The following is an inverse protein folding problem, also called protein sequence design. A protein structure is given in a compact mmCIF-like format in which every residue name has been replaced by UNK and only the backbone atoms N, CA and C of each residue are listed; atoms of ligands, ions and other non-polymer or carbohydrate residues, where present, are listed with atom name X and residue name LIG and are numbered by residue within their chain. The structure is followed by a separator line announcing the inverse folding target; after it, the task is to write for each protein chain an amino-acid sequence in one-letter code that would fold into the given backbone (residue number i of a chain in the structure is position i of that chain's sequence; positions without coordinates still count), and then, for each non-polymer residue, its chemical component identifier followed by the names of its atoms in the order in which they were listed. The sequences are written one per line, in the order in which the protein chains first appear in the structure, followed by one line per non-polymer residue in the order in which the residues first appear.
data_IF_186344766333
#
_entry.id   IF_186344766333
#
_cell.length_a   1.000
_cell.length_b   1.000
_cell.length_c   1.000
_cell.angle_alpha   90.00
_cell.angle_beta   90.00
_cell.angle_gamma   90.00
#
_symmetry.space_group_name_H-M   'P 1'
#
loop_
_entity.id
_entity.type
_entity.pdbx_description
1 polymer ?
#
# COMPACT_ATOMS: atom_id res chain seq x y z
N UNK A 1 -41.88 10.67 -51.12
CA UNK A 1 -40.99 9.37 -51.59
C UNK A 1 -39.78 9.98 -52.40
N UNK A 2 -38.46 9.42 -51.71
CA UNK A 2 -37.11 9.40 -51.96
C UNK A 2 -36.24 10.63 -51.40
N UNK A 3 -35.58 10.16 -50.20
CA UNK A 3 -34.42 9.87 -49.94
C UNK A 3 -33.05 10.19 -50.99
N UNK A 4 -32.24 10.76 -50.32
CA UNK A 4 -30.92 11.48 -50.56
C UNK A 4 -29.95 11.62 -49.27
N UNK A 5 -29.12 11.12 -48.18
CA UNK A 5 -28.11 10.75 -48.03
C UNK A 5 -27.19 11.99 -48.41
N UNK A 6 -26.50 12.37 -47.35
CA UNK A 6 -24.99 12.99 -47.15
C UNK A 6 -24.51 12.59 -45.78
N UNK A 7 -23.51 11.77 -46.25
CA UNK A 7 -22.23 11.06 -45.30
C UNK A 7 -21.72 12.13 -44.73
N UNK A 8 -21.50 12.26 -43.26
CA UNK A 8 -20.25 12.65 -42.66
C UNK A 8 -19.29 11.65 -41.62
N UNK A 9 -18.62 11.36 -42.42
CA UNK A 9 -18.14 10.54 -41.35
C UNK A 9 -16.99 10.88 -39.93
N UNK A 10 -17.86 10.48 -39.06
CA UNK A 10 -16.40 10.82 -37.86
C UNK A 10 -16.03 9.57 -37.26
N UNK A 11 -15.50 8.99 -38.11
CA UNK A 11 -14.40 8.14 -38.19
C UNK A 11 -13.04 8.92 -36.82
N UNK A 12 -12.97 9.52 -35.27
CA UNK A 12 -12.23 9.00 -34.54
C UNK A 12 -12.25 9.53 -33.26
N UNK A 13 -11.77 8.63 -32.51
CA UNK A 13 -11.60 8.77 -31.07
C UNK A 13 -12.36 7.92 -30.34
N UNK A 14 -12.29 6.28 -30.47
CA UNK A 14 -12.67 5.73 -29.21
C UNK A 14 -12.04 4.15 -29.55
N UNK A 15 -10.32 4.26 -29.99
CA UNK A 15 -9.29 3.71 -29.25
C UNK A 15 -8.64 3.91 -28.11
N UNK A 16 -9.22 3.69 -26.72
CA UNK A 16 -8.92 3.95 -25.67
C UNK A 16 -9.04 2.92 -24.11
N UNK A 17 -9.79 1.42 -25.13
CA UNK A 17 -10.24 0.56 -24.48
C UNK A 17 -9.82 -0.74 -23.94
N UNK A 18 -7.90 -0.45 -24.43
CA UNK A 18 -7.33 -1.78 -24.51
C UNK A 18 -5.97 -1.55 -23.34
N UNK A 19 -5.83 -0.60 -22.82
CA UNK A 19 -5.01 -0.22 -21.44
C UNK A 19 -5.48 0.03 -20.46
N UNK A 20 -6.16 -0.79 -19.60
CA UNK A 20 -6.50 -1.04 -18.28
C UNK A 20 -5.08 -1.82 -17.80
N UNK A 21 -4.13 -1.61 -16.97
CA UNK A 21 -2.60 -2.34 -16.91
C UNK A 21 -3.11 -3.41 -15.85
N UNK A 22 -2.81 -4.62 -15.33
CA UNK A 22 -2.82 -5.82 -14.74
C UNK A 22 -2.10 -5.21 -13.57
N UNK A 23 -2.40 -3.88 -13.00
CA UNK A 23 -2.12 -3.21 -11.78
C UNK A 23 -2.86 -3.41 -10.52
N UNK A 24 -3.82 -4.13 -11.15
CA UNK A 24 -5.08 -4.13 -9.57
C UNK A 24 -4.97 -5.42 -8.80
N UNK A 25 -3.93 -6.24 -9.34
CA UNK A 25 -3.76 -7.83 -8.56
C UNK A 25 -2.86 -7.63 -7.29
N UNK A 26 -2.19 -6.32 -7.52
CA UNK A 26 -1.12 -6.27 -6.82
C UNK A 26 -1.31 -5.37 -4.99
N UNK A 27 -1.97 -4.48 -6.16
CA UNK A 27 -2.79 -3.45 -4.90
C UNK A 27 -3.91 -4.18 -3.97
N UNK A 28 -4.77 -4.76 -4.29
CA UNK A 28 -5.39 -5.72 -3.38
C UNK A 28 -5.18 -7.00 -2.70
N UNK A 29 -4.03 -7.15 -2.62
CA UNK A 29 -3.36 -8.45 -1.72
C UNK A 29 -2.71 -7.11 -0.99
N UNK A 30 -1.90 -6.16 -1.22
CA UNK A 30 -1.23 -4.89 0.02
C UNK A 30 -2.20 -4.43 0.76
N UNK A 31 -3.58 -4.40 0.14
CA UNK A 31 -4.56 -3.38 0.79
C UNK A 31 -5.57 -4.41 1.44
N UNK A 32 -5.23 -6.13 1.45
CA UNK A 32 -5.53 -6.68 2.30
C UNK A 32 -4.34 -7.06 3.75
N UNK A 33 -3.47 -7.00 3.72
CA UNK A 33 -1.91 -6.80 4.08
C UNK A 33 -2.24 -6.05 5.41
N UNK A 34 -1.78 -4.60 4.43
CA UNK A 34 -2.63 -3.23 5.68
C UNK A 34 -3.57 -3.10 6.31
N UNK A 35 -4.92 -4.22 6.12
CA UNK A 35 -6.04 -4.34 6.72
C UNK A 35 -5.47 -5.12 8.34
N UNK A 36 -5.00 -5.88 7.86
CA UNK A 36 -4.69 -7.30 8.89
C UNK A 36 -3.39 -6.14 9.87
N UNK A 37 -2.75 -5.54 9.08
CA UNK A 37 -1.80 -4.84 10.18
C UNK A 37 -2.21 -4.06 11.06
N UNK A 38 -2.99 -3.16 10.47
CA UNK A 38 -3.89 -2.20 11.27
C UNK A 38 -5.12 -3.01 12.55
N UNK A 39 -5.32 -3.72 12.07
CA UNK A 39 -6.81 -5.00 13.07
C UNK A 39 -5.65 -5.25 14.29
N UNK A 40 -4.29 -6.05 13.77
CA UNK A 40 -3.08 -6.39 14.94
C UNK A 40 -2.24 -5.45 15.72
N UNK A 41 -1.70 -3.97 15.03
CA UNK A 41 -0.94 -3.27 15.50
C UNK A 41 -1.56 -2.14 15.85
N UNK A 42 -2.86 -1.91 15.59
CA UNK A 42 -3.44 -0.42 15.68
C UNK A 42 -4.39 -0.93 17.35
N UNK A 43 -3.26 -0.23 18.49
CA UNK A 43 -3.58 -0.75 19.81
C UNK A 43 -4.70 -0.13 20.79
N UNK A 44 -4.43 1.44 19.87
CA UNK A 44 -5.11 2.58 20.74
C UNK A 44 -6.70 2.65 19.87
N UNK A 45 -6.30 2.05 18.67
CA UNK A 45 -7.58 2.39 17.72
C UNK A 45 -8.17 3.26 17.36
N UNK A 46 -7.07 4.62 17.28
CA UNK A 46 -7.36 6.08 16.40
C UNK A 46 -7.29 5.70 14.83
N UNK A 47 -7.27 4.23 14.48
CA UNK A 47 -7.28 4.26 12.97
C UNK A 47 -6.20 4.25 12.35
N UNK A 48 -4.75 4.77 12.63
CA UNK A 48 -3.78 5.00 12.08
C UNK A 48 -2.66 4.34 12.99
N UNK A 49 -1.35 4.11 12.26
CA UNK A 49 -0.24 3.27 12.99
C UNK A 49 0.75 4.33 13.51
N UNK A 50 0.95 4.49 14.83
CA UNK A 50 2.40 5.30 15.09
C UNK A 50 3.36 4.40 14.87
N UNK A 51 4.71 4.99 14.78
CA UNK A 51 6.07 4.44 14.60
C UNK A 51 6.18 3.13 15.40
N UNK A 52 6.25 3.77 16.95
CA UNK A 52 6.06 2.73 18.15
C UNK A 52 4.80 1.45 18.31
N UNK A 53 3.57 1.56 17.66
CA UNK A 53 2.87 0.63 17.78
C UNK A 53 3.44 -0.37 16.64
N UNK A 54 3.74 0.23 15.22
CA UNK A 54 4.38 -0.55 13.99
C UNK A 54 6.04 -1.54 14.68
N UNK A 55 6.51 -0.67 15.18
CA UNK A 55 7.94 -1.52 15.55
C UNK A 55 7.95 -2.39 16.76
N UNK A 56 6.55 -1.94 17.95
CA UNK A 56 6.65 -3.04 18.96
C UNK A 56 5.84 -4.26 18.71
N UNK A 57 4.72 -4.42 17.44
CA UNK A 57 4.27 -5.08 17.22
C UNK A 57 4.90 -6.21 16.16
N UNK A 58 5.70 -5.66 15.12
CA UNK A 58 6.41 -6.88 14.16
C UNK A 58 7.44 -6.39 15.21
N UNK A 59 8.28 -6.75 16.14
CA UNK A 59 9.15 -6.70 17.23
C UNK A 59 8.49 -8.08 18.09
N UNK A 60 7.18 -8.09 18.21
CA UNK A 60 6.32 -9.21 18.79
C UNK A 60 6.10 -9.94 18.00
N UNK A 61 5.80 -10.63 17.11
CA UNK A 61 5.76 -11.28 15.55
C UNK A 61 7.32 -12.27 15.91
N UNK A 62 8.51 -11.37 15.93
CA UNK A 62 9.88 -11.53 15.61
C UNK A 62 9.82 -12.65 16.66
N UNK A 63 10.35 -12.19 18.11
CA UNK A 63 10.47 -12.66 19.33
C UNK A 63 9.42 -14.11 19.22
N UNK A 64 8.38 -14.54 18.44
CA UNK A 64 7.53 -15.83 18.40
C UNK A 64 8.21 -16.70 17.65
N UNK A 65 9.66 -16.48 16.98
CA UNK A 65 9.78 -17.10 15.73
C UNK A 65 11.23 -17.15 15.60
N UNK A 66 11.82 -18.22 16.79
CA UNK A 66 13.25 -18.98 16.78
C UNK A 66 14.65 -17.69 16.61
N UNK A 67 14.94 -17.71 17.62
CA UNK A 67 15.86 -16.55 18.36
C UNK A 67 17.00 -15.87 17.56
N UNK A 68 17.36 -16.69 16.71
CA UNK A 68 19.03 -16.33 15.80
C UNK A 68 19.22 -15.36 14.69
N UNK A 69 17.74 -15.93 13.81
CA UNK A 69 17.25 -14.99 12.43
C UNK A 69 16.82 -13.88 12.44
N UNK A 70 15.72 -13.59 13.83
CA UNK A 70 14.35 -13.12 13.95
C UNK A 70 15.18 -11.57 14.29
N UNK A 71 16.59 -11.41 15.08
CA UNK A 71 16.94 -10.23 15.27
C UNK A 71 17.29 -9.75 14.32
N UNK A 72 18.05 -9.95 13.51
CA UNK A 72 18.50 -9.34 11.80
C UNK A 72 17.89 -8.84 10.87
N UNK A 73 16.77 -9.80 11.15
CA UNK A 73 15.52 -9.16 9.85
C UNK A 73 14.97 -7.96 10.66
N UNK A 74 14.79 -8.19 12.15
CA UNK A 74 14.08 -7.43 12.83
C UNK A 74 14.88 -5.78 12.29
N UNK A 75 16.40 -5.81 12.78
CA UNK A 75 16.90 -4.77 12.68
C UNK A 75 16.77 -4.27 11.19
N UNK A 76 16.99 -5.07 9.97
CA UNK A 76 16.89 -4.29 8.74
C UNK A 76 15.56 -3.86 8.35
N UNK A 77 14.14 -4.23 9.11
CA UNK A 77 12.88 -3.98 8.91
C UNK A 77 12.53 -2.91 9.74
N UNK A 78 13.61 -2.30 10.43
CA UNK A 78 13.62 -1.14 11.55
C UNK A 78 14.57 -0.19 10.67
N UNK A 79 15.37 -0.68 10.02
CA UNK A 79 16.52 0.74 9.54
C UNK A 79 15.51 0.60 8.31
N UNK A 80 14.82 -0.02 7.34
CA UNK A 80 14.14 0.64 6.31
C UNK A 80 12.77 1.34 6.33
N UNK A 81 12.19 0.86 8.06
CA UNK A 81 11.07 1.66 8.49
C UNK A 81 11.59 3.02 9.12
N UNK A 82 12.57 3.29 9.75
CA UNK A 82 13.06 4.67 9.87
C UNK A 82 13.66 5.25 8.67
N UNK A 83 13.86 4.74 7.71
CA UNK A 83 14.31 5.57 6.31
C UNK A 83 12.55 6.09 5.40
N UNK A 84 11.92 4.83 5.91
CA UNK A 84 10.91 5.02 4.40
C UNK A 84 9.40 6.00 5.25
N UNK A 85 9.50 5.47 6.69
CA UNK A 85 8.60 6.25 7.22
C UNK A 85 8.10 7.41 6.70
N UNK A 86 9.40 8.42 7.44
CA UNK A 86 9.16 9.55 6.89
C UNK A 86 8.50 10.17 5.51
N UNK A 87 8.69 8.92 4.75
CA UNK A 87 8.21 9.17 3.04
C UNK A 87 6.92 8.62 2.78
N UNK A 88 6.44 7.96 3.81
CA UNK A 88 5.08 7.18 3.65
C UNK A 88 4.16 8.47 4.31
N UNK A 89 4.69 8.73 5.12
CA UNK A 89 3.37 10.22 5.92
C UNK A 89 3.47 11.67 5.26
N UNK A 90 2.80 10.89 4.29
CA UNK A 90 2.50 12.29 3.67
C UNK A 90 1.81 13.33 4.07
N UNK A 91 0.85 13.53 5.14
CA UNK A 91 0.59 14.91 5.93
C UNK A 91 1.25 15.37 6.79
N UNK A 92 2.15 14.06 7.54
CA UNK A 92 2.97 14.74 8.61
C UNK A 92 2.74 14.86 9.87
N UNK A 93 1.95 13.97 10.19
CA UNK A 93 0.96 13.80 11.54
C UNK A 93 2.12 13.18 12.38
N UNK A 94 2.92 12.42 11.97
CA UNK A 94 3.98 11.22 12.42
C UNK A 94 3.03 10.20 13.12
N UNK A 95 1.89 9.83 12.41
CA UNK A 95 1.48 8.37 12.20
C UNK A 95 1.42 8.21 10.59
N UNK A 96 0.85 6.60 10.59
CA UNK A 96 0.57 6.18 9.16
C UNK A 96 -1.30 5.51 8.85
N UNK A 97 -1.83 7.00 8.36
CA UNK A 97 -3.12 6.22 8.19
C UNK A 97 -2.66 5.12 7.19
N UNK A 98 -4.35 4.69 6.86
CA UNK A 98 -4.35 3.42 5.72
C UNK A 98 -3.62 3.36 4.70
N UNK A 99 -3.99 4.48 3.94
CA UNK A 99 -3.68 4.80 2.79
C UNK A 99 -1.76 4.70 2.46
N UNK A 100 -1.19 5.92 3.37
CA UNK A 100 0.34 5.66 4.09
C UNK A 100 1.01 4.38 4.37
N UNK A 101 0.40 3.75 5.05
CA UNK A 101 0.53 2.21 5.17
C UNK A 101 0.87 1.40 3.82
N UNK A 102 -0.07 1.85 3.24
CA UNK A 102 0.24 1.03 1.76
C UNK A 102 1.15 1.13 0.97
N UNK A 103 1.28 2.21 0.96
CA UNK A 103 2.38 3.14 0.64
C UNK A 103 3.74 2.62 1.06
N UNK A 104 3.68 2.28 2.53
CA UNK A 104 4.83 2.31 3.06
C UNK A 104 5.24 0.56 2.68
N UNK A 105 4.33 -0.55 2.74
CA UNK A 105 4.18 -1.78 2.27
C UNK A 105 4.74 -1.90 0.96
N UNK A 106 4.51 -1.21 -0.06
CA UNK A 106 5.09 -1.04 -1.50
C UNK A 106 6.15 -0.57 -1.04
N UNK A 107 6.89 0.09 -0.20
CA UNK A 107 8.33 0.39 -0.34
C UNK A 107 9.27 -0.38 0.36
N UNK A 108 8.30 -1.32 1.03
CA UNK A 108 9.00 -2.95 1.99
C UNK A 108 9.24 -3.65 0.44
N UNK A 109 8.23 -3.99 -0.43
CA UNK A 109 8.04 -4.74 -1.44
C UNK A 109 9.08 -4.41 -2.78
N UNK A 110 9.41 -3.25 -2.74
CA UNK A 110 9.86 -2.82 -3.72
C UNK A 110 11.51 -2.92 -3.35
#
# INVERSE_FOLDING_TARGET
MRRSVAAVVVSCLLVCASMWPAAAQDDDDISEQVDEAMLKLDKDKDGKLSFEEVHSGVKADFDGGGADSAAAEFARFEAKLKDRYPAADADGDALLDRQEAVTLMKAFME
#
